data_IF_346083158338
#
_entry.id   IF_346083158338
#
_cell.length_a   1.000
_cell.length_b   1.000
_cell.length_c   1.000
_cell.angle_alpha   90.00
_cell.angle_beta   90.00
_cell.angle_gamma   90.00
#
_symmetry.space_group_name_H-M   'P 1'
#
loop_
_entity.id
_entity.type
_entity.pdbx_description
1 polymer ?
#
# COMPACT_ATOMS: atom_id res chain seq x y z
N UNK A 1 6.14 1.54 6.20
CA UNK A 1 7.42 1.50 4.77
C UNK A 1 6.56 2.56 4.01
N UNK A 2 6.57 3.69 3.59
CA UNK A 2 6.04 4.40 2.03
C UNK A 2 6.95 4.12 0.95
N UNK A 3 6.79 3.84 -0.24
CA UNK A 3 7.90 3.51 -1.46
C UNK A 3 7.31 4.67 -2.38
N UNK A 4 7.90 5.13 -3.00
CA UNK A 4 7.06 6.57 -4.01
C UNK A 4 8.26 5.37 -5.40
N UNK A 5 7.46 6.43 -6.20
CA UNK A 5 8.12 5.93 -7.59
C UNK A 5 8.82 7.16 -8.16
N UNK A 6 9.87 6.54 -8.86
CA UNK A 6 11.28 7.58 -9.28
C UNK A 6 10.34 8.40 -10.44
N UNK A 7 10.93 9.29 -10.89
CA UNK A 7 10.23 10.01 -12.57
C UNK A 7 9.98 9.25 -13.49
N UNK A 8 8.83 9.20 -13.65
CA UNK A 8 8.05 8.18 -15.25
C UNK A 8 8.85 7.15 -14.89
N UNK A 9 8.72 6.30 -13.65
CA UNK A 9 8.08 5.08 -13.04
C UNK A 9 6.74 4.40 -12.75
N UNK A 10 6.51 3.60 -13.22
CA UNK A 10 5.32 3.03 -12.50
C UNK A 10 5.04 1.79 -12.05
N UNK A 11 4.57 1.55 -11.01
CA UNK A 11 4.89 0.49 -10.06
C UNK A 11 2.95 -0.11 -10.04
N UNK A 12 3.53 -1.34 -10.49
CA UNK A 12 2.10 -2.41 -10.30
C UNK A 12 2.39 -3.29 -9.35
N UNK A 13 1.08 -3.33 -8.70
CA UNK A 13 0.52 -4.70 -7.62
C UNK A 13 1.57 -6.08 -7.57
N UNK A 14 1.46 -6.39 -9.01
CA UNK A 14 1.83 -7.59 -9.11
C UNK A 14 3.55 -7.51 -9.31
N UNK A 15 4.47 -6.46 -9.44
CA UNK A 15 5.72 -5.94 -9.21
C UNK A 15 6.05 -6.09 -8.12
N UNK A 16 5.41 -5.51 -7.04
CA UNK A 16 5.53 -5.42 -5.57
C UNK A 16 5.42 -7.01 -4.74
N UNK A 17 4.36 -7.57 -5.13
CA UNK A 17 4.06 -8.78 -4.72
C UNK A 17 5.46 -9.58 -5.43
N UNK A 18 5.84 -9.61 -6.52
CA UNK A 18 6.74 -10.03 -6.66
C UNK A 18 8.05 -10.30 -5.92
N UNK A 19 8.31 -9.10 -6.19
CA UNK A 19 9.37 -8.57 -5.24
C UNK A 19 9.17 -8.90 -3.66
N UNK A 20 7.95 -8.99 -2.47
CA UNK A 20 7.91 -9.28 -1.68
C UNK A 20 7.70 -10.85 -1.04
N UNK A 21 7.77 -11.35 -2.40
CA UNK A 21 7.51 -13.26 -2.06
C UNK A 21 9.55 -13.51 -2.16
N UNK A 22 10.48 -13.03 -3.03
CA UNK A 22 11.58 -13.08 -2.47
C UNK A 22 12.24 -12.63 -1.62
N UNK A 23 11.77 -11.18 -0.72
CA UNK A 23 12.15 -10.97 0.24
C UNK A 23 11.84 -11.53 1.57
N UNK A 24 10.33 -11.89 1.55
CA UNK A 24 9.65 -12.45 2.94
C UNK A 24 9.47 -13.73 2.78
N UNK A 25 9.09 -14.00 3.99
CA UNK A 25 8.08 -15.19 3.97
C UNK A 25 6.74 -15.59 3.45
N UNK A 26 6.31 -15.94 2.58
CA UNK A 26 5.11 -16.22 1.92
C UNK A 26 4.09 -16.05 2.43
N UNK A 27 3.85 -16.40 3.99
CA UNK A 27 2.45 -15.94 4.28
C UNK A 27 2.97 -14.54 5.22
N UNK A 28 3.74 -13.84 5.14
CA UNK A 28 3.65 -12.32 5.02
C UNK A 28 3.49 -11.56 3.68
N UNK A 29 3.68 -12.28 2.76
CA UNK A 29 2.65 -11.39 1.76
C UNK A 29 1.56 -11.18 1.29
N UNK A 30 1.23 -9.78 1.17
CA UNK A 30 -0.24 -9.18 1.20
C UNK A 30 -0.98 -9.88 0.23
N UNK A 31 -2.07 -10.23 0.80
CA UNK A 31 -3.38 -11.03 -0.75
C UNK A 31 -3.73 -9.61 -1.21
N UNK A 32 -4.08 -8.33 -0.80
CA UNK A 32 -4.31 -7.60 -1.58
C UNK A 32 -3.11 -6.43 -1.30
N UNK A 33 -3.42 -5.58 -2.47
CA UNK A 33 -1.74 -4.63 -2.85
C UNK A 33 -2.66 -3.41 -3.60
N UNK A 34 -3.24 -2.13 -2.59
CA UNK A 34 -3.66 -1.16 -3.72
C UNK A 34 -2.43 0.14 -3.66
N UNK A 35 -2.03 0.69 -4.60
CA UNK A 35 -1.59 2.08 -4.98
C UNK A 35 -2.10 2.97 -4.72
N UNK A 36 -2.08 4.02 -4.62
CA UNK A 36 -2.55 5.67 -4.35
C UNK A 36 -1.83 6.73 -4.69
N UNK A 37 -2.65 7.54 -5.64
CA UNK A 37 -1.82 8.38 -6.17
C UNK A 37 -1.90 9.72 -5.79
N UNK A 38 -2.58 9.48 -4.61
CA UNK A 38 -2.77 10.52 -3.71
C UNK A 38 -2.41 10.11 -1.94
N UNK A 39 -1.91 11.34 -1.17
CA UNK A 39 -1.57 11.17 -0.24
C UNK A 39 -2.36 9.89 1.16
N UNK A 40 -1.63 8.95 1.60
CA UNK A 40 -2.58 8.43 2.77
C UNK A 40 -3.47 9.35 3.77
N UNK A 41 -4.15 8.71 4.34
CA UNK A 41 -5.38 9.26 5.68
C UNK A 41 -4.04 9.57 6.40
N UNK A 42 -3.99 10.59 7.33
CA UNK A 42 -2.97 11.39 8.31
C UNK A 42 -3.73 11.84 9.17
N UNK A 43 -3.84 11.56 10.67
CA UNK A 43 -3.83 12.20 11.46
C UNK A 43 -4.04 13.34 12.18
N UNK A 44 -4.41 14.07 12.86
CA UNK A 44 -3.79 15.41 13.30
C UNK A 44 -2.31 15.47 13.89
N UNK A 45 -1.67 14.46 14.34
CA UNK A 45 -0.27 14.17 14.63
C UNK A 45 0.88 13.85 13.34
N UNK A 46 0.14 14.14 11.85
CA UNK A 46 0.84 13.63 10.76
C UNK A 46 1.37 12.41 10.30
N UNK A 47 0.82 11.16 11.52
CA UNK A 47 0.96 9.92 11.77
C UNK A 47 -0.07 9.47 10.64
N UNK A 48 -0.25 7.94 10.22
CA UNK A 48 -1.04 7.45 9.23
C UNK A 48 -2.10 7.29 9.92
N UNK A 49 -3.19 7.85 9.63
CA UNK A 49 -4.69 7.02 10.12
C UNK A 49 -4.77 5.41 9.90
N UNK A 50 -4.28 4.65 9.76
CA UNK A 50 -4.36 3.07 9.77
C UNK A 50 -5.91 2.85 9.92
N UNK A 51 -6.67 3.59 10.48
CA UNK A 51 -8.27 3.07 10.87
C UNK A 51 -8.74 3.51 9.64
N UNK A 52 -8.64 4.64 9.55
CA UNK A 52 -9.16 5.67 8.52
C UNK A 52 -8.85 5.17 6.86
N UNK A 53 -7.27 4.43 6.98
CA UNK A 53 -7.26 3.60 5.46
C UNK A 53 -7.43 2.61 5.45
N UNK A 54 -7.81 1.98 6.72
CA UNK A 54 -8.36 0.40 6.76
C UNK A 54 -10.04 0.26 6.09
N UNK A 55 -10.62 1.32 6.86
CA UNK A 55 -12.13 1.45 6.28
C UNK A 55 -12.40 2.19 5.15
N UNK A 56 -11.58 3.10 4.47
CA UNK A 56 -11.88 3.76 3.26
C UNK A 56 -11.14 2.41 2.07
N UNK A 57 -10.31 1.84 2.60
CA UNK A 57 -10.00 0.62 1.54
C UNK A 57 -11.26 -0.48 1.48
N UNK A 58 -11.56 -1.09 2.42
CA UNK A 58 -12.92 -1.74 2.86
C UNK A 58 -14.28 -1.26 1.93
N UNK A 59 -14.60 -0.16 2.28
CA UNK A 59 -15.69 0.54 1.84
C UNK A 59 -15.72 0.38 0.43
N UNK A 60 -14.59 0.87 -0.52
CA UNK A 60 -14.28 0.85 -1.96
C UNK A 60 -14.38 -0.89 -2.58
N UNK A 61 -14.77 -1.95 -1.66
CA UNK A 61 -14.59 -3.41 -1.87
C UNK A 61 -15.77 -4.03 -1.90
N UNK A 62 -17.08 -3.04 -1.36
CA UNK A 62 -18.28 -3.02 -1.54
C UNK A 62 -18.87 -2.15 -2.86
#
# INVERSE_FOLDING_TARGET
MVVYCGPNQTLTSDQVRAQLQQSIAGYKVPRYIRIHDRPLLKGATEKFDKRAIREGFIAEQD
#
